data_IF_151893277933
#
_entry.id   IF_151893277933
#
_cell.length_a   1.000
_cell.length_b   1.000
_cell.length_c   1.000
_cell.angle_alpha   90.00
_cell.angle_beta   90.00
_cell.angle_gamma   90.00
#
_symmetry.space_group_name_H-M   'P 1'
#
loop_
_entity.id
_entity.type
_entity.pdbx_description
1 polymer ?
#
# COMPACT_ATOMS: atom_id res chain seq x y z
N UNK A 1 -7.48 -14.12 -39.08
CA UNK A 1 -7.14 -15.32 -38.19
C UNK A 1 -5.76 -14.63 -37.41
N UNK A 2 -4.81 -14.13 -37.81
CA UNK A 2 -3.70 -13.32 -37.50
C UNK A 2 -3.38 -12.79 -36.02
N UNK A 3 -4.86 -12.34 -35.01
CA UNK A 3 -4.55 -11.93 -34.64
C UNK A 3 -4.94 -12.82 -32.94
N UNK A 4 -4.63 -14.04 -33.06
CA UNK A 4 -4.60 -14.75 -32.12
C UNK A 4 -2.94 -15.50 -31.53
N UNK A 5 -2.30 -15.49 -32.34
CA UNK A 5 -0.58 -15.23 -31.97
C UNK A 5 0.14 -14.59 -31.20
N UNK A 6 -0.58 -13.35 -31.49
CA UNK A 6 0.19 -12.45 -30.57
C UNK A 6 -0.01 -12.16 -29.00
N UNK A 7 -1.24 -13.16 -28.95
CA UNK A 7 -1.43 -12.94 -27.25
C UNK A 7 -0.92 -14.18 -26.62
N UNK A 8 -0.78 -15.26 -27.42
CA UNK A 8 0.38 -16.70 -26.78
C UNK A 8 1.70 -15.98 -26.04
N UNK A 9 2.40 -15.01 -26.92
CA UNK A 9 3.91 -14.93 -26.84
C UNK A 9 3.76 -13.68 -25.61
N UNK A 10 3.43 -12.96 -25.42
CA UNK A 10 3.34 -12.39 -24.31
C UNK A 10 2.88 -12.31 -23.25
N UNK A 11 2.51 -13.97 -22.93
CA UNK A 11 1.61 -14.60 -21.56
C UNK A 11 3.04 -14.91 -21.54
N UNK A 12 3.88 -15.36 -21.70
CA UNK A 12 5.41 -16.36 -21.62
C UNK A 12 6.27 -15.03 -21.22
N UNK A 13 6.81 -14.38 -21.23
CA UNK A 13 7.35 -12.89 -21.19
C UNK A 13 7.19 -12.40 -19.82
N UNK A 14 6.07 -12.04 -19.32
CA UNK A 14 5.63 -11.73 -18.66
C UNK A 14 5.21 -13.22 -17.25
N UNK A 15 5.03 -14.02 -17.72
CA UNK A 15 5.29 -15.14 -16.15
C UNK A 15 7.02 -15.38 -15.99
N UNK A 16 8.12 -14.95 -17.03
CA UNK A 16 9.36 -14.40 -16.32
C UNK A 16 9.80 -13.60 -15.37
N UNK A 17 9.43 -12.39 -15.57
CA UNK A 17 9.61 -11.70 -15.02
C UNK A 17 9.53 -11.72 -13.90
N UNK A 18 7.86 -11.89 -13.51
CA UNK A 18 7.08 -12.52 -12.21
C UNK A 18 8.10 -13.44 -11.38
N UNK A 19 8.86 -14.63 -11.73
CA UNK A 19 9.39 -15.55 -11.12
C UNK A 19 10.98 -15.19 -10.53
N UNK A 20 11.39 -13.63 -11.52
CA UNK A 20 12.72 -13.47 -10.82
C UNK A 20 12.09 -12.60 -10.02
N UNK A 21 11.30 -11.96 -9.66
CA UNK A 21 10.63 -11.14 -8.32
C UNK A 21 10.22 -11.82 -7.25
N UNK A 22 9.45 -13.18 -7.15
CA UNK A 22 9.24 -14.19 -6.46
C UNK A 22 10.23 -14.61 -5.91
N UNK A 23 11.77 -14.98 -6.30
CA UNK A 23 12.58 -15.95 -5.65
C UNK A 23 13.37 -14.67 -4.91
N UNK A 24 13.29 -13.38 -5.58
CA UNK A 24 13.96 -12.45 -4.54
C UNK A 24 13.36 -12.13 -3.40
N UNK A 25 11.79 -12.22 -3.21
CA UNK A 25 10.79 -11.98 -1.96
C UNK A 25 10.90 -12.63 -1.19
N UNK A 26 11.48 -14.71 -1.64
CA UNK A 26 11.28 -15.45 -0.73
C UNK A 26 12.73 -16.67 -0.42
N UNK A 27 13.75 -15.39 -0.56
CA UNK A 27 15.20 -15.99 -0.03
C UNK A 27 14.77 -16.16 1.39
N UNK A 28 15.32 -17.78 1.94
CA UNK A 28 15.34 -17.66 3.10
C UNK A 28 16.08 -17.36 4.26
N UNK A 29 16.04 -16.45 4.72
CA UNK A 29 16.87 -15.90 6.30
C UNK A 29 17.50 -17.04 7.03
N UNK A 30 18.46 -17.53 6.89
CA UNK A 30 19.01 -18.91 7.57
C UNK A 30 18.94 -18.29 8.79
N UNK A 31 18.78 -18.30 9.67
CA UNK A 31 18.58 -18.18 11.30
C UNK A 31 19.60 -18.96 11.61
N UNK A 32 20.84 -17.69 11.92
CA UNK A 32 21.88 -18.85 12.42
C UNK A 32 21.56 -18.44 14.07
N UNK A 33 21.52 -19.34 14.24
CA UNK A 33 21.09 -19.98 15.59
C UNK A 33 22.22 -19.72 16.99
N UNK A 34 22.51 -18.50 17.23
CA UNK A 34 23.15 -18.48 18.49
C UNK A 34 23.00 -18.92 19.91
N UNK A 35 23.78 -19.68 20.36
CA UNK A 35 23.62 -20.21 21.79
C UNK A 35 23.40 -19.29 22.94
N UNK A 36 22.32 -19.78 23.57
CA UNK A 36 21.74 -18.80 25.11
C UNK A 36 22.10 -19.49 25.93
N UNK A 37 23.52 -18.34 26.69
CA UNK A 37 24.04 -18.93 27.97
C UNK A 37 23.25 -17.93 28.94
N UNK A 38 22.78 -18.90 29.62
CA UNK A 38 21.76 -18.73 31.06
C UNK A 38 22.73 -18.27 32.16
N UNK A 39 22.07 -17.30 32.65
CA UNK A 39 22.74 -16.51 33.74
C UNK A 39 21.39 -16.50 34.71
N UNK A 40 21.19 -17.57 35.30
CA UNK A 40 20.37 -17.17 36.67
C UNK A 40 20.97 -15.84 37.45
N UNK A 41 20.29 -15.08 37.56
CA UNK A 41 20.48 -13.86 39.00
C UNK A 41 19.33 -14.00 39.79
N UNK A 42 19.25 -14.04 41.23
CA UNK A 42 17.79 -13.90 41.35
C UNK A 42 17.73 -12.33 42.49
N UNK A 43 16.33 -12.52 42.97
CA UNK A 43 15.53 -11.48 43.26
C UNK A 43 16.59 -10.01 44.42
N UNK A 44 16.07 -9.29 44.08
CA UNK A 44 16.04 -8.71 45.01
C UNK A 44 14.51 -7.39 44.81
N UNK A 45 13.82 -7.39 46.09
CA UNK A 45 13.01 -6.43 46.47
C UNK A 45 13.75 -4.96 46.92
N UNK A 46 13.12 -3.97 46.17
CA UNK A 46 12.93 -2.60 47.49
C UNK A 46 12.18 -1.66 46.29
N UNK A 47 11.14 -1.37 47.02
CA UNK A 47 10.48 -0.33 47.34
C UNK A 47 10.76 1.26 46.53
N UNK A 48 9.99 2.12 46.18
CA UNK A 48 10.18 3.18 45.15
C UNK A 48 10.05 4.42 46.55
N UNK A 49 10.41 5.01 47.26
CA UNK A 49 10.42 6.23 48.16
C UNK A 49 10.54 7.45 47.41
N UNK A 50 9.98 8.55 47.40
CA UNK A 50 9.55 9.91 46.87
C UNK A 50 11.40 10.27 47.43
N UNK A 51 11.93 10.86 46.30
CA UNK A 51 12.58 11.39 46.84
C UNK A 51 13.11 13.07 45.72
N UNK A 52 11.68 14.17 45.89
CA UNK A 52 11.95 15.09 45.28
C UNK A 52 13.28 15.86 45.21
N UNK A 53 13.97 16.16 44.08
CA UNK A 53 15.23 16.80 43.91
C UNK A 53 15.13 17.81 43.03
N UNK A 54 14.88 18.40 43.14
CA UNK A 54 14.86 19.92 42.18
C UNK A 54 16.25 20.12 42.04
N UNK A 55 16.65 19.71 41.08
CA UNK A 55 17.95 20.52 39.72
C UNK A 55 17.77 21.17 38.95
N UNK A 56 18.17 21.92 38.50
CA UNK A 56 17.85 23.12 38.02
C UNK A 56 19.41 23.33 37.25
N UNK A 57 19.70 22.10 35.77
CA UNK A 57 21.03 22.20 35.73
C UNK A 57 20.35 22.46 33.98
N UNK A 58 20.38 23.94 34.24
CA UNK A 58 20.62 24.84 32.83
C UNK A 58 21.98 24.15 32.31
N UNK A 59 22.25 22.91 31.65
CA UNK A 59 23.43 21.95 30.70
C UNK A 59 22.91 22.88 29.47
N UNK A 60 23.54 23.45 28.64
CA UNK A 60 23.62 23.16 27.21
C UNK A 60 23.72 21.71 26.71
N UNK A 61 22.70 21.46 26.93
CA UNK A 61 22.42 19.60 26.22
C UNK A 61 22.47 19.96 24.50
N UNK A 62 23.36 20.27 23.82
CA UNK A 62 23.59 20.41 22.44
C UNK A 62 24.43 19.25 22.08
N UNK A 63 24.46 17.95 22.93
CA UNK A 63 24.66 16.70 22.47
C UNK A 63 22.93 16.12 22.19
N UNK A 64 21.85 16.65 20.90
CA UNK A 64 20.84 16.53 20.50
C UNK A 64 21.28 15.83 19.83
N UNK A 65 21.28 14.53 20.35
CA UNK A 65 21.24 12.97 20.10
C UNK A 65 20.20 12.91 18.85
N UNK A 66 21.54 12.79 18.19
CA UNK A 66 21.16 12.92 16.36
C UNK A 66 20.61 11.13 16.60
N UNK A 67 19.28 10.91 16.62
CA UNK A 67 18.92 9.48 16.84
C UNK A 67 18.76 9.09 15.59
N UNK A 68 19.23 8.19 15.18
CA UNK A 68 19.17 7.74 13.46
C UNK A 68 17.54 7.96 12.81
N UNK A 69 16.82 7.90 13.51
CA UNK A 69 15.34 7.81 13.28
C UNK A 69 14.86 8.84 13.21
N UNK A 70 15.65 10.31 12.62
CA UNK A 70 14.87 11.61 12.59
C UNK A 70 15.25 12.08 10.79
N UNK A 71 16.75 11.35 10.55
CA UNK A 71 16.97 11.12 9.53
C UNK A 71 15.91 10.19 8.88
N UNK A 72 16.00 9.24 8.62
CA UNK A 72 14.91 8.28 8.31
C UNK A 72 13.73 8.99 8.04
N UNK A 73 13.11 9.40 8.89
CA UNK A 73 11.70 10.51 8.04
C UNK A 73 12.20 11.98 7.67
N UNK A 74 13.25 12.27 7.63
CA UNK A 74 13.34 13.62 7.05
C UNK A 74 13.35 12.81 5.30
N UNK A 75 14.12 11.49 4.96
CA UNK A 75 14.24 10.93 3.99
C UNK A 75 12.85 10.70 3.41
N UNK A 76 12.02 9.65 4.13
CA UNK A 76 10.61 9.42 3.59
C UNK A 76 9.72 10.61 3.11
N UNK A 77 9.93 11.21 4.04
CA UNK A 77 9.44 12.91 3.89
C UNK A 77 9.66 13.36 2.25
N UNK A 78 10.81 13.71 1.99
CA UNK A 78 11.24 13.95 0.80
C UNK A 78 11.26 13.17 -0.48
N UNK A 79 10.79 11.56 -0.10
CA UNK A 79 10.65 10.86 -1.38
C UNK A 79 8.97 10.81 -1.81
N UNK A 80 7.86 11.45 -0.53
CA UNK A 80 6.82 11.37 -0.67
C UNK A 80 6.29 12.76 -1.36
N UNK A 81 7.32 13.39 -1.07
CA UNK A 81 6.97 14.88 -2.39
C UNK A 81 7.51 14.94 -3.01
N UNK A 82 8.69 14.50 -3.57
CA UNK A 82 9.01 13.63 -5.08
C UNK A 82 8.39 12.93 -5.65
N UNK A 83 7.74 11.92 -5.12
CA UNK A 83 7.43 10.74 -5.58
C UNK A 83 5.47 11.87 -6.01
N UNK A 84 5.03 12.87 -5.68
CA UNK A 84 4.02 13.94 -5.49
C UNK A 84 4.18 14.56 -6.62
N UNK A 85 5.32 15.55 -7.05
CA UNK A 85 5.55 16.06 -8.00
C UNK A 85 5.56 15.04 -9.25
N UNK A 86 6.99 13.89 -9.45
CA UNK A 86 6.24 12.97 -10.51
C UNK A 86 5.14 12.41 -11.00
N UNK A 87 4.23 12.22 -10.01
CA UNK A 87 2.77 11.77 -10.26
C UNK A 87 2.09 13.06 -11.23
N UNK A 88 2.63 14.05 -10.53
CA UNK A 88 1.42 15.35 -11.37
C UNK A 88 2.02 15.37 -12.51
N UNK A 89 3.44 15.69 -13.06
CA UNK A 89 3.92 16.27 -14.42
C UNK A 89 3.87 14.74 -15.02
N UNK A 90 3.95 13.68 -14.83
CA UNK A 90 3.61 12.33 -15.36
C UNK A 90 1.75 12.35 -15.59
N UNK A 91 0.96 13.06 -14.83
CA UNK A 91 -0.08 13.04 -15.21
C UNK A 91 -0.22 13.58 -16.19
N UNK A 92 -0.02 15.07 -16.50
CA UNK A 92 -0.08 15.78 -17.47
C UNK A 92 0.24 15.58 -18.74
N UNK A 93 1.47 14.86 -18.42
CA UNK A 93 1.74 14.26 -19.64
C UNK A 93 1.09 13.29 -20.34
N UNK A 94 0.65 12.61 -19.73
CA UNK A 94 -0.59 11.62 -19.97
C UNK A 94 -1.88 12.15 -20.53
N UNK A 95 -2.35 13.09 -19.85
CA UNK A 95 -3.24 13.73 -20.72
C UNK A 95 -2.91 14.30 -21.96
N UNK A 96 -1.73 15.21 -21.83
CA UNK A 96 -1.24 15.75 -23.58
C UNK A 96 -1.55 14.61 -24.24
N UNK A 97 -0.38 13.74 -24.17
CA UNK A 97 -0.74 12.15 -25.14
C UNK A 97 -2.30 11.19 -25.04
N UNK A 98 -3.12 11.71 -24.65
CA UNK A 98 -4.26 11.23 -25.00
C UNK A 98 -4.89 12.34 -25.49
N UNK A 99 -4.85 13.43 -25.66
CA UNK A 99 -5.12 14.87 -26.48
C UNK A 99 -4.60 14.44 -27.86
N UNK A 100 -3.17 14.34 -27.90
CA UNK A 100 -2.21 13.79 -29.39
C UNK A 100 -3.06 13.18 -29.99
N UNK A 101 -3.16 11.25 -29.15
CA UNK A 101 -3.35 10.46 -29.98
C UNK A 101 -5.01 10.76 -30.59
N UNK A 102 -5.79 11.16 -30.11
CA UNK A 102 -7.07 11.86 -30.36
C UNK A 102 -7.58 12.56 -31.40
N UNK A 103 -6.45 13.31 -31.28
CA UNK A 103 -6.39 14.30 -32.57
C UNK A 103 -5.46 14.07 -34.08
N UNK A 104 -4.85 12.84 -33.85
CA UNK A 104 -3.32 12.60 -34.80
C UNK A 104 -4.71 12.08 -35.98
N UNK A 105 -3.97 12.20 -37.22
CA UNK A 105 -4.52 11.49 -37.95
C UNK A 105 -4.19 9.95 -38.41
N UNK A 106 -4.29 9.05 -37.24
CA UNK A 106 -3.65 7.76 -37.25
C UNK A 106 -4.37 6.26 -37.93
N UNK A 107 -3.78 6.07 -38.98
CA UNK A 107 -4.82 5.01 -39.56
C UNK A 107 -4.83 3.48 -39.17
N UNK A 108 -4.10 3.12 -37.84
CA UNK A 108 -4.96 1.97 -37.26
C UNK A 108 -5.29 2.86 -36.09
N UNK A 109 -5.94 2.32 -35.48
CA UNK A 109 -6.91 2.58 -34.83
C UNK A 109 -5.78 2.31 -32.65
N UNK A 110 -5.71 3.89 -32.26
CA UNK A 110 -4.55 4.00 -31.26
C UNK A 110 -5.81 3.21 -29.73
N UNK A 111 -6.95 2.66 -30.12
CA UNK A 111 -8.15 2.67 -29.23
C UNK A 111 -7.34 1.69 -27.89
N UNK A 112 -6.30 0.93 -27.94
CA UNK A 112 -5.93 0.27 -27.59
C UNK A 112 -4.75 0.78 -26.36
N UNK A 113 -3.95 1.51 -26.93
CA UNK A 113 -3.24 2.64 -26.21
C UNK A 113 -3.86 3.51 -25.36
N UNK A 114 -4.97 3.99 -25.56
CA UNK A 114 -5.57 4.73 -25.07
C UNK A 114 -6.23 4.35 -24.03
N UNK A 115 -6.95 3.05 -24.35
CA UNK A 115 -7.28 2.15 -23.24
C UNK A 115 -6.14 1.84 -22.03
N UNK A 116 -4.87 1.46 -22.45
CA UNK A 116 -3.52 1.44 -21.76
C UNK A 116 -3.61 2.86 -20.82
N UNK A 117 -3.55 3.72 -21.31
CA UNK A 117 -3.03 4.83 -20.96
C UNK A 117 -4.23 5.70 -20.09
N UNK A 118 -5.62 5.24 -20.38
CA UNK A 118 -6.57 5.97 -19.53
C UNK A 118 -6.09 4.73 -18.01
N UNK A 119 -5.64 3.56 -18.20
CA UNK A 119 -5.81 2.55 -17.03
C UNK A 119 -4.54 3.18 -16.01
N UNK A 120 -3.53 4.11 -16.59
CA UNK A 120 -1.96 4.39 -16.18
C UNK A 120 -2.76 5.52 -15.13
N UNK A 121 -3.62 6.37 -15.79
CA UNK A 121 -3.86 7.68 -15.35
C UNK A 121 -4.82 7.55 -14.17
N UNK A 122 -5.80 6.55 -14.09
CA UNK A 122 -6.38 5.99 -13.38
C UNK A 122 -5.99 5.89 -11.75
N UNK A 123 -4.77 4.91 -12.39
CA UNK A 123 -3.53 4.33 -11.36
C UNK A 123 -3.02 6.02 -10.75
N UNK A 124 -2.76 6.86 -11.23
CA UNK A 124 -1.66 7.66 -10.53
C UNK A 124 -2.72 8.93 -9.84
N UNK A 125 -3.60 8.98 -10.57
CA UNK A 125 -5.17 9.39 -9.74
C UNK A 125 -4.65 8.92 -8.08
N UNK A 126 -5.45 7.52 -8.34
CA UNK A 126 -4.80 6.57 -6.88
C UNK A 126 -4.31 7.57 -6.01
N UNK A 127 -2.92 6.98 -7.01
CA UNK A 127 -1.59 7.54 -5.55
C UNK A 127 -2.08 8.53 -5.48
N UNK A 128 -2.19 9.70 -6.23
CA UNK A 128 -2.14 11.08 -5.53
C UNK A 128 -3.12 10.99 -4.48
N UNK A 129 -4.17 10.97 -4.76
CA UNK A 129 -5.26 11.05 -3.97
C UNK A 129 -4.85 10.24 -2.35
N UNK A 130 -3.94 8.66 -2.47
CA UNK A 130 -3.47 8.39 -1.46
C UNK A 130 -2.30 9.35 -0.74
N UNK A 131 -1.40 9.49 -1.65
CA UNK A 131 -0.76 10.52 -0.86
C UNK A 131 -1.09 11.44 0.20
N UNK A 132 -1.56 12.45 -0.92
CA UNK A 132 -2.73 13.27 0.29
C UNK A 132 -3.06 12.97 1.40
N UNK A 133 -4.33 11.56 0.95
CA UNK A 133 -4.65 11.30 2.63
C UNK A 133 -3.78 10.83 3.63
N UNK A 134 -2.69 10.15 3.04
CA UNK A 134 -1.71 9.52 4.01
C UNK A 134 -0.97 11.06 4.49
N UNK A 135 -0.58 11.92 4.06
CA UNK A 135 -0.06 13.33 4.67
C UNK A 135 -0.85 14.45 5.28
N UNK A 136 -2.31 14.16 4.95
CA UNK A 136 -3.57 14.53 6.32
C UNK A 136 -3.72 13.67 7.22
N UNK A 137 -3.48 12.33 7.38
CA UNK A 137 -4.02 11.30 8.37
C UNK A 137 -2.86 10.92 8.73
N UNK A 138 -2.33 10.55 9.37
CA UNK A 138 -1.06 9.56 10.07
C UNK A 138 -1.80 8.19 10.24
N UNK A 139 -1.91 7.66 8.64
CA UNK A 139 -2.16 6.21 8.82
C UNK A 139 -1.41 5.04 9.41
N UNK A 140 -2.25 4.58 10.06
CA UNK A 140 -1.14 2.91 10.42
C UNK A 140 -0.13 2.74 9.42
N UNK A 141 0.95 2.18 10.06
CA UNK A 141 1.91 2.10 9.31
C UNK A 141 1.87 0.78 8.53
N UNK A 142 0.71 -0.44 8.83
CA UNK A 142 0.58 -1.51 8.05
C UNK A 142 -0.20 -1.01 6.66
N UNK A 143 -1.61 -0.59 6.83
CA UNK A 143 -2.07 0.10 5.96
C UNK A 143 -0.98 0.79 4.79
N UNK A 144 -0.02 1.60 5.48
CA UNK A 144 0.97 2.43 4.27
C UNK A 144 1.51 0.78 3.65
N UNK A 145 2.12 0.22 4.48
CA UNK A 145 3.23 -0.67 3.88
C UNK A 145 2.25 -2.00 2.85
N UNK A 146 0.94 -2.13 3.11
CA UNK A 146 0.06 -2.92 1.88
C UNK A 146 -0.01 -2.02 1.23
N UNK A 147 -0.54 -0.78 0.93
CA UNK A 147 -0.59 0.34 -0.07
C UNK A 147 0.34 0.33 -0.72
N UNK A 148 1.88 0.44 -0.34
CA UNK A 148 3.03 0.60 -1.53
C UNK A 148 3.12 -0.41 -1.96
N UNK A 149 3.14 -1.74 -1.30
CA UNK A 149 2.88 -3.08 -2.31
C UNK A 149 1.93 -2.81 -3.23
N UNK A 150 0.72 -2.81 -3.06
CA UNK A 150 -0.25 -2.71 -4.21
C UNK A 150 -0.13 -1.76 -5.48
N UNK A 151 0.29 -0.46 -4.77
CA UNK A 151 0.20 0.46 -5.93
C UNK A 151 1.99 0.63 -6.53
N UNK A 152 3.35 -0.11 -5.92
CA UNK A 152 4.10 -0.75 -6.65
C UNK A 152 3.82 -2.34 -7.90
N UNK A 153 3.26 -2.87 -7.42
CA UNK A 153 2.62 -4.15 -8.38
C UNK A 153 2.00 -3.46 -9.48
N UNK A 154 1.25 -2.74 -8.94
CA UNK A 154 0.26 -2.49 -10.28
C UNK A 154 0.72 -1.48 -11.19
N UNK A 155 1.79 -0.55 -10.53
CA UNK A 155 2.56 0.73 -11.47
C UNK A 155 3.29 -0.43 -12.45
N UNK A 156 4.08 -1.60 -11.68
CA UNK A 156 4.90 -2.28 -13.06
C UNK A 156 4.25 -3.10 -13.70
N UNK A 157 2.93 -3.88 -13.65
CA UNK A 157 2.70 -4.15 -14.46
C UNK A 157 1.81 -3.19 -15.51
N UNK A 158 1.32 -2.40 -14.88
CA UNK A 158 0.85 -0.90 -15.97
C UNK A 158 1.92 -0.49 -16.90
N UNK A 159 3.09 -0.44 -16.60
CA UNK A 159 4.28 0.10 -17.35
C UNK A 159 4.91 -0.78 -18.32
N UNK A 160 4.42 -1.78 -17.96
CA UNK A 160 4.77 -3.05 -19.40
C UNK A 160 4.10 -3.52 -20.04
N UNK A 161 2.36 -3.13 -19.71
CA UNK A 161 1.45 -3.07 -20.66
C UNK A 161 1.60 -1.88 -21.43
N UNK A 162 2.11 -0.69 -21.07
CA UNK A 162 2.39 0.72 -21.65
C UNK A 162 2.92 0.69 -22.73
N UNK A 163 4.85 0.06 -22.39
CA UNK A 163 5.09 -0.35 -23.00
C UNK A 163 5.15 -1.24 -24.35
N UNK A 164 4.56 -1.97 -24.11
CA UNK A 164 3.59 -3.47 -25.13
C UNK A 164 2.73 -2.44 -25.99
N UNK A 165 2.30 -1.09 -25.60
CA UNK A 165 1.15 -0.05 -26.16
C UNK A 165 2.26 0.71 -27.63
N UNK A 166 3.40 0.70 -27.22
CA UNK A 166 4.29 1.71 -28.21
C UNK A 166 3.60 1.75 -29.70
N UNK A 167 4.15 2.50 -29.73
CA UNK A 167 3.68 3.47 -31.68
C UNK A 167 4.29 2.07 -32.78
N UNK A 168 4.11 1.50 -33.68
CA UNK A 168 4.60 0.17 -34.59
C UNK A 168 4.10 0.55 -35.76
N UNK A 169 4.80 0.16 -36.49
CA UNK A 169 4.85 0.86 -38.21
C UNK A 169 3.20 0.26 -38.60
N UNK A 170 2.34 -0.69 -37.81
CA UNK A 170 1.63 -0.71 -38.71
C UNK A 170 0.27 0.50 -38.38
N UNK A 171 0.46 1.65 -37.29
CA UNK A 171 0.04 2.92 -37.40
C UNK A 171 -0.52 3.63 -38.20
N UNK A 172 0.83 3.56 -39.83
CA UNK A 172 0.60 4.34 -40.60
C UNK A 172 0.45 3.66 -42.13
N UNK A 173 -0.14 2.18 -41.72
CA UNK A 173 -0.66 1.33 -42.93
C UNK A 173 -1.41 1.96 -43.92
N UNK A 174 -1.31 1.60 -45.38
CA UNK A 174 -2.46 1.84 -46.32
C UNK A 174 -3.77 0.84 -45.88
N UNK A 175 -4.83 1.47 -45.94
CA UNK A 175 -5.92 1.38 -45.30
C UNK A 175 -6.49 0.24 -46.35
N UNK A 176 -7.60 -0.37 -46.58
CA UNK A 176 -8.60 -0.92 -47.86
C UNK A 176 -9.96 -0.80 -47.48
N UNK A 177 -10.63 0.48 -48.19
CA UNK A 177 -11.72 1.00 -48.33
C UNK A 177 -12.68 -0.62 -48.61
N UNK A 178 -13.49 -1.01 -47.61
CA UNK A 178 -14.71 -1.79 -47.89
C UNK A 178 -16.18 -0.92 -48.77
N UNK A 179 -16.59 -1.63 -49.54
CA UNK A 179 -16.61 -3.22 -50.13
C UNK A 179 -15.56 -3.24 -51.27
N UNK A 180 -15.44 -2.48 -52.13
CA UNK A 180 -14.01 -1.99 -53.30
C UNK A 180 -12.77 -2.57 -53.03
N UNK A 181 -12.36 -2.52 -52.27
CA UNK A 181 -10.60 -2.86 -51.46
C UNK A 181 -9.93 -1.56 -52.21
N UNK A 182 -10.47 -0.48 -52.40
CA UNK A 182 -9.66 0.43 -52.97
C UNK A 182 -8.73 0.55 -51.84
N UNK A 183 -6.98 0.74 -51.95
CA UNK A 183 -5.75 1.52 -50.92
C UNK A 183 -6.41 2.93 -50.91
N UNK A 184 -6.33 3.09 -49.70
CA UNK A 184 -6.50 4.61 -48.93
C UNK A 184 -5.45 4.47 -48.72
N UNK A 185 -4.34 5.80 -49.41
CA UNK A 185 -2.88 5.84 -48.85
C UNK A 185 -2.91 6.92 -47.28
N UNK A 186 -2.44 6.06 -46.55
CA UNK A 186 -1.98 7.03 -45.25
C UNK A 186 -2.10 8.80 -45.15
N UNK A 187 -2.33 9.35 -44.44
CA UNK A 187 -2.42 11.09 -44.37
C UNK A 187 -0.68 11.33 -44.56
N UNK A 188 -0.32 11.85 -45.45
CA UNK A 188 1.49 12.36 -45.55
C UNK A 188 2.07 12.28 -44.17
N UNK A 189 0.85 13.20 -43.00
CA UNK A 189 1.63 14.28 -42.07
C UNK A 189 1.77 12.94 -40.50
N UNK A 190 0.94 10.89 -41.36
CA UNK A 190 1.13 10.22 -39.74
C UNK A 190 2.52 10.15 -40.03
N UNK A 191 3.55 9.50 -40.03
CA UNK A 191 4.85 9.65 -39.60
C UNK A 191 5.03 10.35 -38.64
N UNK A 192 5.02 11.83 -39.20
CA UNK A 192 5.42 12.92 -38.06
C UNK A 192 4.61 13.10 -36.90
N UNK A 193 3.65 12.77 -36.57
CA UNK A 193 2.67 12.26 -35.26
C UNK A 193 3.14 10.85 -35.11
N UNK A 194 3.67 10.00 -35.51
CA UNK A 194 3.88 8.44 -34.98
C UNK A 194 5.08 9.35 -34.04
N UNK A 195 6.63 9.55 -34.71
CA UNK A 195 7.36 9.96 -34.13
C UNK A 195 6.76 10.84 -32.89
N UNK A 196 6.07 11.91 -33.06
CA UNK A 196 6.17 12.36 -31.65
C UNK A 196 5.57 12.08 -30.77
N UNK A 197 4.37 10.26 -30.93
CA UNK A 197 3.76 9.92 -30.21
C UNK A 197 4.89 9.22 -29.39
N UNK A 198 5.83 8.90 -30.41
CA UNK A 198 6.53 8.01 -30.20
C UNK A 198 7.36 8.41 -29.05
N UNK A 199 8.16 9.49 -29.11
CA UNK A 199 8.93 10.40 -28.28
C UNK A 199 8.47 10.61 -27.11
N UNK A 200 6.83 11.49 -27.28
CA UNK A 200 6.09 11.33 -26.15
C UNK A 200 6.02 10.26 -24.72
N UNK A 201 5.64 9.30 -25.57
CA UNK A 201 5.32 7.99 -24.88
C UNK A 201 6.79 7.54 -24.28
N UNK A 202 7.55 7.52 -24.77
CA UNK A 202 8.98 6.99 -24.10
C UNK A 202 9.56 7.49 -23.38
N UNK A 203 9.36 9.11 -23.46
CA UNK A 203 9.44 10.15 -21.65
C UNK A 203 8.18 9.92 -20.58
N UNK A 204 7.26 9.50 -21.26
CA UNK A 204 6.02 9.02 -19.77
C UNK A 204 6.52 8.15 -19.66
N UNK A 205 7.47 7.06 -20.31
CA UNK A 205 7.54 5.70 -19.60
C UNK A 205 8.54 5.79 -18.62
N UNK A 206 9.60 6.58 -19.26
CA UNK A 206 10.92 7.05 -18.12
C UNK A 206 10.23 7.40 -16.94
N UNK A 207 9.29 8.24 -17.25
CA UNK A 207 8.85 8.75 -15.70
C UNK A 207 7.84 8.32 -14.78
N UNK A 208 7.05 7.07 -15.48
CA UNK A 208 6.33 6.02 -14.71
C UNK A 208 7.13 4.83 -14.04
N UNK A 209 8.95 4.42 -14.74
CA UNK A 209 9.74 4.04 -14.62
C UNK A 209 10.33 4.10 -13.18
N UNK A 210 10.65 5.64 -13.30
CA UNK A 210 11.76 6.55 -12.37
C UNK A 210 10.36 6.35 -10.74
N UNK A 211 8.75 6.70 -11.19
CA UNK A 211 7.86 6.60 -10.28
C UNK A 211 7.52 5.18 -9.39
N UNK A 212 7.92 3.98 -10.24
CA UNK A 212 7.35 2.55 -9.99
C UNK A 212 9.36 2.89 -9.15
N UNK A 213 10.44 3.02 -9.30
CA UNK A 213 11.45 3.06 -8.65
C UNK A 213 11.55 3.77 -7.04
N UNK A 214 10.91 4.82 -7.47
CA UNK A 214 10.42 6.02 -5.73
C UNK A 214 9.50 4.65 -4.84
N UNK A 215 8.59 4.08 -5.45
CA UNK A 215 7.64 3.26 -4.78
C UNK A 215 8.19 1.95 -3.93
N UNK A 216 9.36 1.40 -5.18
CA UNK A 216 10.11 0.77 -4.59
C UNK A 216 10.62 0.81 -3.60
N UNK A 217 11.62 2.23 -3.43
CA UNK A 217 12.92 2.29 -2.57
C UNK A 217 11.55 2.95 -1.15
N UNK A 218 10.68 3.37 -1.45
CA UNK A 218 9.84 3.83 -0.31
C UNK A 218 9.17 2.01 0.38
N UNK A 219 9.19 1.47 0.17
CA UNK A 219 8.41 0.37 0.14
C UNK A 219 9.77 -0.98 0.81
N UNK A 220 10.81 -0.76 0.60
CA UNK A 220 12.07 -0.83 1.55
C UNK A 220 12.62 -0.25 2.31
N UNK A 221 12.75 1.37 2.45
CA UNK A 221 12.65 1.79 3.49
C UNK A 221 11.70 2.00 4.70
N UNK A 222 10.34 1.85 4.49
CA UNK A 222 9.54 0.94 5.35
C UNK A 222 9.79 -0.53 5.66
N UNK A 223 9.97 -0.97 5.09
CA UNK A 223 10.26 -2.58 5.25
C UNK A 223 10.85 -2.98 6.20
N UNK A 224 12.59 -1.79 6.23
CA UNK A 224 13.52 -1.48 6.87
C UNK A 224 13.01 -1.29 8.13
N UNK A 225 12.57 -0.35 8.25
CA UNK A 225 11.64 0.01 9.37
C UNK A 225 10.96 -0.71 10.32
N UNK A 226 10.32 -2.04 9.64
CA UNK A 226 9.33 -2.60 10.13
C UNK A 226 10.64 -4.20 10.83
N UNK A 227 11.11 -3.97 10.18
CA UNK A 227 12.88 -5.36 10.51
C UNK A 227 12.80 -4.93 11.63
N UNK A 228 13.76 -3.49 11.90
CA UNK A 228 14.02 -2.78 12.95
C UNK A 228 13.38 -2.43 13.98
N UNK A 229 11.52 -2.01 14.15
CA UNK A 229 11.17 -2.40 15.35
C UNK A 229 10.87 -3.58 15.92
N UNK A 230 11.68 -4.69 15.25
CA UNK A 230 11.03 -5.68 16.66
C UNK A 230 9.43 -5.77 16.58
N UNK A 231 8.74 -5.09 15.97
CA UNK A 231 7.65 -5.84 15.23
C UNK A 231 7.34 -7.23 15.90
N UNK A 232 7.99 -8.26 14.99
CA UNK A 232 8.35 -9.45 15.47
C UNK A 232 8.15 -10.09 16.93
N UNK A 233 8.74 -9.60 17.55
CA UNK A 233 9.23 -9.88 19.49
C UNK A 233 8.23 -9.88 20.00
N UNK A 234 7.08 -8.36 19.49
CA UNK A 234 5.87 -8.61 20.62
C UNK A 234 4.66 -9.36 19.81
N UNK A 235 4.23 -10.63 20.08
CA UNK A 235 3.12 -10.99 19.56
C UNK A 235 2.37 -9.70 19.38
N UNK A 236 1.16 -9.80 17.86
CA UNK A 236 0.61 -9.03 17.04
C UNK A 236 -0.66 -9.04 18.17
N UNK A 237 -0.52 -8.84 19.81
CA UNK A 237 -1.11 -7.77 20.51
C UNK A 237 -1.83 -6.75 19.24
N UNK A 238 -2.41 -7.06 18.44
CA UNK A 238 -3.80 -6.25 18.09
C UNK A 238 -4.38 -5.85 19.38
N UNK A 239 -3.94 -4.32 19.73
CA UNK A 239 -4.46 -4.12 20.70
C UNK A 239 -6.03 -3.83 20.29
N UNK A 240 -6.70 -5.14 20.20
CA UNK A 240 -7.99 -5.14 20.71
C UNK A 240 -8.09 -4.29 22.11
N UNK A 241 -8.96 -3.11 22.33
CA UNK A 241 -8.77 -2.83 23.28
C UNK A 241 -9.50 -3.62 24.40
N UNK A 242 -8.05 -3.79 25.29
CA UNK A 242 -8.19 -4.87 26.72
C UNK A 242 -9.63 -4.01 27.25
N UNK A 243 -10.53 -3.73 27.06
CA UNK A 243 -11.80 -3.29 27.98
C UNK A 243 -12.02 -4.65 27.86
N UNK A 244 -12.05 -4.71 29.71
CA UNK A 244 -12.64 -6.29 30.02
C UNK A 244 -14.04 -6.63 28.99
N UNK A 245 -14.09 -7.23 27.89
CA UNK A 245 -15.11 -7.92 27.30
C UNK A 245 -16.00 -8.83 28.95
N UNK A 246 -16.56 -8.20 29.61
CA UNK A 246 -17.03 -9.00 31.02
C UNK A 246 -18.51 -9.84 29.81
N UNK A 247 -17.97 -11.07 29.40
CA UNK A 247 -19.50 -11.42 29.21
C UNK A 247 -20.10 -12.12 30.75
N UNK A 248 -21.00 -10.92 30.87
CA UNK A 248 -21.65 -11.36 32.41
C UNK A 248 -23.13 -12.24 32.19
N UNK A 249 -22.66 -13.74 31.86
CA UNK A 249 -23.76 -14.42 31.92
C UNK A 249 -24.48 -14.93 32.84
N UNK A 250 -25.31 -13.94 33.31
CA UNK A 250 -26.61 -14.14 34.63
C UNK A 250 -27.22 -15.17 34.63
N UNK A 251 -26.81 -16.34 35.31
CA UNK A 251 -27.44 -17.37 35.00
C UNK A 251 -28.26 -17.51 36.40
N UNK A 252 -29.83 -16.67 35.90
CA UNK A 252 -30.18 -16.63 37.31
C UNK A 252 -31.63 -18.77 37.37
N UNK A 253 -30.82 -19.35 38.24
CA UNK A 253 -31.43 -20.57 38.04
C UNK A 253 -32.75 -19.85 39.35
N UNK A 254 -33.79 -20.36 38.82
CA UNK A 254 -35.24 -20.11 39.37
C UNK A 254 -35.29 -21.01 40.30
N UNK A 255 -34.87 -21.38 41.40
CA UNK A 255 -34.87 -22.46 42.74
C UNK A 255 -36.48 -22.56 42.52
N UNK A 256 -36.96 -23.88 41.93
CA UNK A 256 -38.03 -24.73 41.56
C UNK A 256 -38.16 -24.76 43.05
N UNK A 257 -38.96 -23.93 44.19
CA UNK A 257 -39.58 -24.18 45.16
C UNK A 257 -40.31 -25.44 45.35
N UNK A 258 -39.88 -26.58 46.09
CA UNK A 258 -40.44 -27.88 45.98
C UNK A 258 -41.57 -27.42 47.28
N UNK A 259 -42.87 -28.08 47.08
CA UNK A 259 -43.74 -27.22 47.76
C UNK A 259 -43.67 -27.85 49.14
N UNK A 260 -43.71 -27.49 50.21
CA UNK A 260 -43.93 -28.73 51.76
C UNK A 260 -44.93 -28.44 52.39
N UNK A 261 -46.48 -28.47 52.55
CA UNK A 261 -47.31 -28.44 53.31
C UNK A 261 -47.44 -27.89 54.17
N UNK A 262 -48.28 -26.80 54.26
CA UNK A 262 -48.50 -25.59 55.48
C UNK A 262 -49.88 -26.72 56.79
N UNK A 263 -49.21 -27.18 57.45
CA UNK A 263 -49.59 -27.72 58.61
C UNK A 263 -49.55 -26.81 59.69
N UNK A 264 -50.63 -26.01 59.88
CA UNK A 264 -51.96 -25.51 61.14
C UNK A 264 -51.63 -25.58 62.38
N UNK A 265 -51.66 -24.15 63.10
CA UNK A 265 -51.76 -24.12 64.45
C UNK A 265 -50.78 -23.94 65.13
N UNK A 266 -51.70 -22.66 65.54
CA UNK A 266 -51.48 -21.29 66.83
C UNK A 266 -50.96 -20.34 66.72
N UNK A 267 -52.06 -19.29 66.40
CA UNK A 267 -52.13 -18.09 67.76
C UNK A 267 -51.06 -17.34 67.89
N UNK A 268 -51.83 -16.09 67.50
CA UNK A 268 -52.06 -14.61 67.91
C UNK A 268 -51.18 -13.37 68.66
N UNK A 269 -51.71 -12.05 69.07
CA UNK A 269 -51.23 -11.44 67.97
C UNK A 269 -50.39 -10.27 68.74
N UNK A 270 -50.39 -8.99 68.22
CA UNK A 270 -49.96 -7.78 69.38
C UNK A 270 -48.47 -7.13 68.56
N UNK A 271 -48.35 -6.23 67.68
CA UNK A 271 -47.56 -5.04 68.30
C UNK A 271 -47.66 -4.11 68.96
N UNK A 272 -46.99 -3.14 69.20
CA UNK A 272 -45.86 -2.31 68.46
C UNK A 272 -44.85 -2.08 69.11
N UNK A 273 -44.28 -1.11 69.04
CA UNK A 273 -44.01 -0.01 70.10
C UNK A 273 -42.91 1.24 69.24
N UNK A 274 -42.75 2.27 68.40
CA UNK A 274 -42.00 3.35 68.22
C UNK A 274 -41.60 3.63 69.29
N UNK A 275 -39.59 3.69 69.41
CA UNK A 275 -39.21 5.04 69.39
C UNK A 275 -37.93 5.24 68.21
#
# INVERSE_FOLDING_TARGET
MMARRYTQQSNIRTSGLLRIYYVALFLPISHNKRPSTQHSEMAESSTPLLADENTSHIGPNDDEQNSPSHYFKAVLKVLGIAALVLSALTLALLIANQIILGSAPLSWSPWWTQKVSTGVIVLIVFSIIFAFFNTFFNLPFLINVVADIGFTTATIVKVVNFIDAFPNSSWCQTRYGYPDRTPIPPHPRCEHWKLVATILMAVIAGFIILLATIYVLRLLLRSVALYRSRFWKRPLALNFPTGEITFQISLRVLRQESGRPSATEGEAPHGPVYL
#
